data_IF_092842868571
#
_entry.id   IF_092842868571
#
_cell.length_a   1.000
_cell.length_b   1.000
_cell.length_c   1.000
_cell.angle_alpha   90.00
_cell.angle_beta   90.00
_cell.angle_gamma   90.00
#
_symmetry.space_group_name_H-M   'P 1'
#
loop_
_entity.id
_entity.type
_entity.pdbx_description
1 polymer ?
#
# COMPACT_ATOMS: atom_id res chain seq x y z
N UNK A 1 5.71 23.13 1.35
CA UNK A 1 5.14 21.72 1.84
C UNK A 1 5.36 21.21 3.65
N UNK A 2 6.78 21.06 3.34
CA UNK A 2 7.80 20.53 4.93
C UNK A 2 6.79 20.71 6.15
N UNK A 3 6.98 22.39 6.17
CA UNK A 3 6.32 22.69 7.70
C UNK A 3 5.03 22.57 7.83
N UNK A 4 4.13 22.40 6.54
CA UNK A 4 2.61 22.44 6.69
C UNK A 4 2.21 20.59 6.96
N UNK A 5 3.14 19.79 6.30
CA UNK A 5 3.25 18.23 6.85
C UNK A 5 3.61 18.37 8.22
N UNK A 6 4.56 18.98 8.97
CA UNK A 6 5.19 18.93 10.46
C UNK A 6 3.86 19.26 11.04
N UNK A 7 3.03 20.50 10.89
CA UNK A 7 2.28 21.08 11.84
C UNK A 7 1.16 20.01 11.54
N UNK A 8 0.68 19.63 10.66
CA UNK A 8 -0.64 18.84 10.70
C UNK A 8 -0.64 17.47 11.15
N UNK A 9 0.46 16.77 11.12
CA UNK A 9 1.05 15.89 11.66
C UNK A 9 1.38 15.23 12.90
N UNK A 10 1.30 16.15 13.82
CA UNK A 10 2.18 16.51 15.22
C UNK A 10 1.77 15.44 15.80
N UNK A 11 0.19 15.29 15.82
CA UNK A 11 -0.51 14.54 16.87
C UNK A 11 -0.49 13.32 16.66
N UNK A 12 -0.38 12.86 15.23
CA UNK A 12 -0.10 11.38 14.82
C UNK A 12 1.47 10.91 15.25
N UNK A 13 2.27 12.08 15.22
CA UNK A 13 3.90 11.43 14.56
C UNK A 13 4.41 11.73 15.85
N UNK A 14 4.73 13.11 16.81
CA UNK A 14 5.37 13.37 17.65
C UNK A 14 5.34 11.99 18.82
N UNK A 15 6.55 12.02 19.51
CA UNK A 15 6.90 10.74 20.15
C UNK A 15 7.40 9.56 19.77
N UNK A 16 7.26 9.72 18.50
CA UNK A 16 7.43 8.04 17.74
C UNK A 16 8.55 8.23 17.27
N UNK A 17 9.76 7.21 17.59
CA UNK A 17 11.12 6.88 16.89
C UNK A 17 10.99 7.42 15.39
N UNK A 18 11.91 7.75 14.88
CA UNK A 18 12.32 8.06 13.19
C UNK A 18 12.25 6.73 12.60
N UNK A 19 12.01 5.98 12.72
CA UNK A 19 12.24 4.24 12.09
C UNK A 19 10.39 4.27 12.27
N UNK A 20 9.97 4.08 13.18
CA UNK A 20 8.49 4.03 13.19
C UNK A 20 7.23 5.00 12.49
N UNK A 21 8.39 6.19 12.72
CA UNK A 21 7.31 6.88 11.74
C UNK A 21 7.43 7.49 10.23
N UNK A 22 8.51 6.41 9.91
CA UNK A 22 8.72 5.92 8.46
C UNK A 22 8.05 5.03 7.67
N UNK A 23 8.04 4.24 9.14
CA UNK A 23 6.89 2.68 8.84
C UNK A 23 5.75 3.38 8.03
N UNK A 24 5.17 4.55 9.24
CA UNK A 24 3.70 4.69 9.21
C UNK A 24 3.60 5.58 8.13
N UNK A 25 4.55 6.77 7.41
CA UNK A 25 4.60 6.76 6.40
C UNK A 25 4.53 6.03 4.89
N UNK A 26 5.16 5.01 5.16
CA UNK A 26 5.21 4.01 3.88
C UNK A 26 3.67 3.31 3.86
N UNK A 27 3.01 2.85 4.94
CA UNK A 27 2.23 1.96 5.22
C UNK A 27 1.08 3.19 4.96
N UNK A 28 0.98 4.27 5.09
CA UNK A 28 -0.12 5.46 4.47
C UNK A 28 -0.17 5.77 3.28
N UNK A 29 1.20 5.56 3.04
CA UNK A 29 1.44 5.92 1.03
C UNK A 29 0.89 4.91 0.37
N UNK A 30 0.75 3.36 0.72
CA UNK A 30 0.03 2.37 -0.05
C UNK A 30 -0.93 2.66 0.70
N UNK A 31 -2.15 2.86 1.70
CA UNK A 31 -3.54 3.08 2.18
C UNK A 31 -3.79 4.09 1.44
N UNK A 32 -3.49 4.98 1.12
CA UNK A 32 -3.53 6.01 -0.15
C UNK A 32 -4.19 5.75 -1.37
N UNK A 33 -4.12 4.68 -1.63
CA UNK A 33 -3.91 3.30 -2.81
C UNK A 33 -5.00 2.78 -2.99
N UNK A 34 -5.05 1.81 -1.84
CA UNK A 34 -5.44 0.85 -1.54
C UNK A 34 -7.25 0.74 -1.42
N UNK A 35 -7.43 1.64 -0.42
CA UNK A 35 -9.02 2.62 0.07
C UNK A 35 -9.29 3.89 0.68
N UNK A 36 -10.60 4.26 0.47
CA UNK A 36 -11.11 5.56 0.69
C UNK A 36 -11.75 5.37 1.60
N UNK A 37 -12.05 4.55 2.86
CA UNK A 37 -12.61 4.74 3.68
C UNK A 37 -11.31 4.77 5.20
N UNK A 38 -11.22 5.51 5.87
CA UNK A 38 -10.29 4.79 7.48
C UNK A 38 -10.48 4.21 8.01
N UNK A 39 -11.77 3.32 7.86
CA UNK A 39 -12.02 2.31 8.71
C UNK A 39 -11.43 1.08 8.12
N UNK A 40 -11.74 1.08 6.82
CA UNK A 40 -10.68 0.11 5.62
C UNK A 40 -9.16 0.54 6.02
N UNK A 41 -9.06 1.42 5.64
CA UNK A 41 -7.41 1.97 5.47
C UNK A 41 -6.87 1.26 7.43
N UNK A 42 -7.91 1.23 8.33
CA UNK A 42 -7.22 0.83 9.29
C UNK A 42 -6.96 -0.66 9.63
N UNK A 43 -8.17 -1.25 9.24
CA UNK A 43 -8.07 -2.68 8.65
C UNK A 43 -6.59 -3.34 7.80
N UNK A 44 -6.80 -2.88 6.44
CA UNK A 44 -5.81 -3.29 5.84
C UNK A 44 -4.14 -2.77 6.38
N UNK A 45 -4.31 -1.72 7.14
CA UNK A 45 -3.09 -1.47 8.23
C UNK A 45 -2.52 -2.42 8.91
N UNK A 46 -3.82 -2.96 9.82
CA UNK A 46 -3.09 -4.28 10.69
C UNK A 46 -2.77 -5.73 10.13
N UNK A 47 -3.61 -5.76 8.90
CA UNK A 47 -3.23 -6.54 7.68
C UNK A 47 -1.64 -6.86 7.42
N UNK A 48 -1.18 -5.75 6.97
CA UNK A 48 0.02 -5.18 6.75
C UNK A 48 0.99 -5.25 7.62
N UNK A 49 0.45 -5.31 8.82
CA UNK A 49 1.72 -5.35 9.98
C UNK A 49 1.40 -6.77 10.45
N UNK A 50 0.20 -7.46 10.34
CA UNK A 50 0.67 -9.24 10.57
C UNK A 50 1.15 -9.77 9.88
N UNK A 51 1.24 -9.63 8.06
CA UNK A 51 2.04 -10.16 7.04
C UNK A 51 3.21 -9.68 7.39
N UNK A 52 4.22 -8.30 7.62
CA UNK A 52 5.78 -8.94 7.99
C UNK A 52 6.04 -8.86 9.36
N UNK A 53 4.73 -9.18 10.78
CA UNK A 53 5.48 -9.94 11.56
C UNK A 53 5.79 -11.17 11.17
N UNK A 54 4.53 -11.72 10.20
CA UNK A 54 4.95 -13.12 9.92
C UNK A 54 5.60 -13.57 8.85
N UNK A 55 6.21 -13.23 8.31
CA UNK A 55 7.08 -13.06 7.13
C UNK A 55 6.57 -13.13 5.72
N UNK A 56 5.47 -12.98 5.35
CA UNK A 56 4.54 -13.12 4.31
C UNK A 56 4.66 -11.99 3.23
N UNK A 57 4.38 -12.14 1.91
CA UNK A 57 4.96 -10.59 1.27
C UNK A 57 3.41 -10.08 1.30
N UNK A 58 4.00 -8.74 0.78
CA UNK A 58 2.33 -7.96 0.81
C UNK A 58 1.99 -8.21 -0.17
N UNK A 59 2.11 -8.35 -1.35
CA UNK A 59 1.33 -8.71 -2.79
C UNK A 59 0.39 -7.74 -3.16
N UNK A 60 1.08 -6.29 -3.10
CA UNK A 60 0.52 -5.09 -2.93
C UNK A 60 0.68 -4.61 -4.48
N UNK A 61 -0.43 -4.52 -5.05
CA UNK A 61 -0.34 -3.75 -6.50
C UNK A 61 0.34 -2.44 -6.99
N UNK A 62 -0.29 -1.36 -6.09
CA UNK A 62 0.22 -0.37 -6.03
C UNK A 62 1.66 0.24 -5.95
N UNK A 63 2.46 -0.91 -4.89
CA UNK A 63 3.47 -0.78 -5.18
C UNK A 63 4.35 -1.26 -6.48
N UNK A 64 3.64 -2.58 -6.88
CA UNK A 64 4.45 -3.05 -7.83
C UNK A 64 4.27 -2.19 -9.25
N UNK A 65 2.78 -1.20 -9.02
CA UNK A 65 2.71 0.04 -10.43
C UNK A 65 3.67 0.93 -10.37
N UNK A 66 4.14 1.69 -8.77
CA UNK A 66 5.29 2.15 -8.66
C UNK A 66 6.17 1.85 -9.18
N UNK A 67 6.75 0.98 -8.57
CA UNK A 67 7.96 0.72 -9.12
C UNK A 67 8.28 0.43 -10.76
N UNK A 68 7.18 0.28 -11.48
CA UNK A 68 7.14 -0.29 -12.83
C UNK A 68 7.76 1.29 -13.16
N UNK A 69 6.86 2.49 -12.71
CA UNK A 69 7.12 3.52 -13.58
C UNK A 69 8.51 4.57 -12.35
N UNK A 70 9.01 3.83 -11.68
CA UNK A 70 10.32 4.69 -11.43
C UNK A 70 11.27 3.77 -12.06
N UNK A 71 10.97 2.00 -12.92
CA UNK A 71 11.88 1.93 -13.81
C UNK A 71 11.98 2.81 -15.54
N UNK A 72 10.81 3.17 -15.86
CA UNK A 72 10.27 3.75 -16.57
C UNK A 72 11.13 5.45 -17.08
N UNK A 73 11.07 6.16 -15.83
CA UNK A 73 11.93 7.38 -15.58
C UNK A 73 13.46 6.79 -15.03
N UNK A 74 13.66 5.76 -14.85
CA UNK A 74 15.41 5.38 -14.74
C UNK A 74 15.99 5.17 -16.31
N UNK A 75 14.80 4.20 -17.22
CA UNK A 75 15.27 4.10 -18.87
C UNK A 75 15.04 5.28 -19.42
N UNK A 76 14.13 6.16 -19.25
CA UNK A 76 14.27 7.30 -20.03
C UNK A 76 15.04 8.47 -19.75
N UNK A 77 16.00 8.18 -18.83
CA UNK A 77 16.47 9.72 -18.07
C UNK A 77 15.77 11.14 -17.83
N UNK A 78 14.73 10.55 -18.19
CA UNK A 78 13.46 11.87 -17.72
C UNK A 78 12.98 11.98 -16.27
N UNK A 79 13.03 13.12 -15.53
CA UNK A 79 13.22 13.72 -14.26
C UNK A 79 11.50 13.14 -14.06
N UNK A 80 11.50 12.82 -13.07
CA UNK A 80 10.70 12.16 -12.01
C UNK A 80 9.39 12.68 -11.93
N UNK A 81 9.71 14.29 -12.58
CA UNK A 81 8.33 15.33 -12.97
C UNK A 81 8.02 14.68 -14.11
N UNK A 82 7.39 13.85 -14.83
CA UNK A 82 6.78 13.64 -16.34
C UNK A 82 6.00 12.33 -15.63
N UNK A 83 4.69 12.80 -16.00
CA UNK A 83 3.78 11.93 -15.42
C UNK A 83 3.89 10.34 -16.12
N UNK A 84 3.93 9.67 -14.60
CA UNK A 84 3.88 8.37 -15.02
C UNK A 84 2.30 8.09 -14.64
N UNK A 85 1.71 7.29 -15.59
CA UNK A 85 0.31 7.04 -15.34
C UNK A 85 0.17 5.78 -14.69
N UNK A 86 0.39 5.18 -13.45
CA UNK A 86 0.33 3.59 -13.08
C UNK A 86 -1.31 3.50 -13.26
N UNK A 87 -2.18 3.97 -13.82
CA UNK A 87 -3.24 2.66 -14.43
C UNK A 87 -2.79 1.98 -15.31
N UNK A 88 -2.31 2.58 -16.13
CA UNK A 88 -1.63 1.97 -17.50
C UNK A 88 -0.55 0.78 -17.10
N UNK A 89 -0.24 0.66 -15.70
CA UNK A 89 0.81 -0.37 -15.91
C UNK A 89 -0.33 -1.49 -15.64
N UNK A 90 0.38 -2.70 -16.59
CA UNK A 90 -0.61 -4.09 -16.56
C UNK A 90 0.21 -4.69 -15.29
N UNK A 91 -0.13 -4.53 -13.89
CA UNK A 91 0.31 -5.34 -12.90
C UNK A 91 0.94 -6.61 -13.25
N UNK A 92 -0.19 -7.79 -13.52
CA UNK A 92 0.35 -8.59 -13.90
C UNK A 92 1.27 -9.33 -14.67
N UNK A 93 1.81 -8.32 -15.37
CA UNK A 93 3.27 -8.45 -15.97
C UNK A 93 4.23 -7.95 -15.51
N UNK A 94 4.53 -7.24 -13.94
CA UNK A 94 5.17 -6.90 -13.29
C UNK A 94 5.24 -7.39 -12.20
N UNK A 95 4.72 -7.81 -11.52
CA UNK A 95 4.75 -9.09 -10.31
C UNK A 95 6.11 -10.07 -10.41
N UNK A 96 6.55 -10.49 -11.63
CA UNK A 96 7.29 -10.66 -11.85
C UNK A 96 9.10 -10.49 -11.55
N UNK A 97 8.64 -8.95 -11.84
CA UNK A 97 10.06 -8.33 -12.03
C UNK A 97 10.75 -7.71 -11.08
N UNK A 98 11.98 -7.65 -10.96
CA UNK A 98 13.23 -7.31 -9.90
C UNK A 98 12.94 -5.72 -9.81
N UNK A 99 12.54 -5.41 -8.49
CA UNK A 99 12.94 -4.08 -8.18
C UNK A 99 12.30 -3.93 -6.90
N UNK A 100 13.30 -3.15 -6.00
CA UNK A 100 12.76 -2.59 -4.89
C UNK A 100 11.27 -2.44 -4.28
N UNK A 101 10.21 -2.30 -5.23
CA UNK A 101 9.47 -1.94 -4.53
C UNK A 101 8.41 -2.86 -4.93
N UNK A 102 8.67 -4.03 -5.66
CA UNK A 102 7.47 -5.59 -5.57
C UNK A 102 7.80 -5.93 -4.07
N UNK A 103 6.20 -5.65 -4.01
CA UNK A 103 6.21 -6.82 -2.47
C UNK A 103 5.41 -8.23 -2.83
N UNK A 104 5.29 -8.43 -4.05
CA UNK A 104 5.55 -10.16 -4.72
C UNK A 104 6.80 -10.69 -4.52
N UNK A 105 7.72 -9.80 -4.31
CA UNK A 105 9.13 -10.87 -4.37
C UNK A 105 9.84 -10.26 -3.12
N UNK A 106 9.55 -9.30 -2.29
CA UNK A 106 10.05 -8.41 -1.17
C UNK A 106 9.36 -8.59 -0.13
N UNK A 107 9.41 -9.64 1.18
CA UNK A 107 8.62 -9.19 2.16
C UNK A 107 8.37 -8.38 3.22
N UNK A 108 9.44 -7.39 3.35
CA UNK A 108 9.20 -5.74 3.40
C UNK A 108 8.79 -5.40 3.00
N UNK A 109 8.72 -3.90 3.78
CA UNK A 109 8.20 -2.29 3.50
C UNK A 109 8.82 -2.12 1.78
N UNK A 110 8.59 -1.56 1.22
CA UNK A 110 9.30 -0.81 0.28
C UNK A 110 10.17 0.33 0.87
N UNK A 111 11.02 0.55 0.07
CA UNK A 111 12.32 1.70 0.60
C UNK A 111 11.97 2.82 0.85
N UNK A 112 10.42 3.47 -0.03
CA UNK A 112 10.10 4.65 0.56
C UNK A 112 8.40 4.62 0.47
N UNK A 113 7.74 5.98 0.27
CA UNK A 113 6.40 5.90 0.13
C UNK A 113 6.37 6.20 -1.31
N UNK A 114 4.97 5.54 -1.76
CA UNK A 114 4.31 5.31 -3.51
C UNK A 114 3.76 6.56 -3.58
N UNK A 115 3.00 7.31 -2.51
CA UNK A 115 2.15 8.50 -2.71
C UNK A 115 2.24 9.40 -1.81
N UNK A 116 1.99 10.61 -1.51
CA UNK A 116 1.81 11.55 -0.90
C UNK A 116 0.60 11.44 0.07
N UNK A 117 0.75 10.46 0.99
CA UNK A 117 -0.68 10.13 2.12
C UNK A 117 -1.32 11.04 2.47
N UNK A 118 -2.47 11.90 3.20
CA UNK A 118 -3.18 12.11 3.30
C UNK A 118 -3.22 12.10 5.37
N UNK A 119 -4.16 12.87 5.62
CA UNK A 119 -4.13 12.53 7.42
C UNK A 119 -4.81 11.36 7.33
N UNK A 120 -6.14 11.02 7.00
CA UNK A 120 -6.61 9.75 7.30
C UNK A 120 -5.91 8.83 7.10
N UNK A 121 -5.05 8.44 6.13
CA UNK A 121 -4.13 7.31 5.82
C UNK A 121 -2.89 7.28 7.19
N UNK A 122 -2.54 8.63 7.68
CA UNK A 122 -1.61 8.21 8.43
C UNK A 122 -2.22 8.53 9.79
N UNK A 123 -3.26 8.65 9.88
CA UNK A 123 -3.97 8.41 11.02
C UNK A 123 -4.43 6.61 11.31
N UNK A 124 -4.87 6.25 9.80
CA UNK A 124 -4.83 4.65 10.03
C UNK A 124 -3.36 4.07 10.03
N UNK A 125 -2.74 4.75 9.76
CA UNK A 125 -1.51 3.49 9.23
C UNK A 125 -0.55 4.08 11.17
N UNK A 126 -1.30 4.63 11.68
CA UNK A 126 -0.64 4.74 12.77
C UNK A 126 -1.15 4.01 14.53
N UNK A 127 -2.84 3.90 13.73
CA UNK A 127 -3.75 3.04 14.44
C UNK A 127 -4.40 1.72 13.77
N UNK A 128 -3.55 0.70 13.71
CA UNK A 128 -3.97 -0.22 12.65
C UNK A 128 -5.45 -0.78 13.53
N UNK A 129 -6.43 -1.55 13.18
CA UNK A 129 -7.39 -2.36 13.66
C UNK A 129 -6.91 -3.72 13.52
N UNK A 130 -6.75 -4.28 14.92
CA UNK A 130 -6.35 -6.08 14.78
C UNK A 130 -7.27 -6.71 14.80
N UNK A 131 -7.79 -7.35 13.41
CA UNK A 131 -8.62 -8.52 13.06
C UNK A 131 -7.82 -10.10 12.75
N UNK A 132 -9.20 -11.00 12.60
CA UNK A 132 -8.12 -12.42 11.82
C UNK A 132 -7.31 -11.85 10.58
N UNK A 133 -8.34 -11.08 9.59
CA UNK A 133 -7.96 -10.79 8.09
C UNK A 133 -6.69 -11.37 8.12
N UNK A 134 -6.23 -11.78 6.35
CA UNK A 134 -5.07 -11.58 6.02
C UNK A 134 -4.89 -11.27 4.71
N UNK A 135 -6.16 -11.19 3.97
CA UNK A 135 -6.04 -10.91 2.40
C UNK A 135 -7.76 -9.74 2.40
N UNK A 136 -6.96 -9.52 1.85
CA UNK A 136 -8.36 -7.83 0.88
C UNK A 136 -8.27 -7.84 -0.31
N UNK A 137 -9.71 -7.02 -1.07
CA UNK A 137 -10.02 -7.18 -2.42
C UNK A 137 -11.25 -6.17 -2.49
N UNK A 138 -10.47 -4.86 -3.35
CA UNK A 138 -11.23 -4.11 -3.43
C UNK A 138 -12.04 -4.70 -5.06
N UNK A 139 -13.24 -4.19 -4.57
CA UNK A 139 -14.80 -4.61 -5.54
C UNK A 139 -14.13 -3.62 -6.71
N UNK A 140 -14.90 -4.69 -8.19
CA UNK A 140 -14.78 -3.40 -9.51
C UNK A 140 -15.06 -2.12 -9.32
N UNK A 141 -15.86 -1.90 -8.53
CA UNK A 141 -16.39 -0.38 -8.34
C UNK A 141 -15.74 0.65 -7.21
N UNK A 142 -14.57 -0.20 -6.83
CA UNK A 142 -13.89 0.56 -6.08
C UNK A 142 -14.53 0.62 -4.52
N UNK A 143 -15.76 0.81 -5.18
CA UNK A 143 -16.54 1.38 -3.51
C UNK A 143 -16.67 -0.26 -1.92
N UNK A 144 -16.07 -0.63 -2.30
CA UNK A 144 -16.12 -2.07 -0.92
C UNK A 144 -14.69 -2.91 -1.04
N UNK A 145 -14.47 -2.83 0.33
CA UNK A 145 -13.20 -3.93 0.10
C UNK A 145 -13.79 -5.36 1.00
N UNK A 146 -13.19 -6.11 0.36
CA UNK A 146 -13.87 -7.63 0.76
C UNK A 146 -12.52 -8.05 1.32
N UNK A 147 -12.84 -8.63 2.89
CA UNK A 147 -11.40 -9.05 3.79
C UNK A 147 -12.16 -10.64 3.40
N UNK A 148 -10.75 -11.31 3.98
CA UNK A 148 -10.58 -12.92 4.35
C UNK A 148 -9.45 -13.30 4.56
N UNK A 149 -9.90 -14.53 5.77
CA UNK A 149 -9.06 -14.64 6.63
C UNK A 149 -8.34 -15.73 6.00
N UNK A 150 -8.61 -16.77 4.98
CA UNK A 150 -7.34 -17.64 4.22
C UNK A 150 -7.38 -17.34 2.54
N UNK A 151 -6.49 -18.20 2.22
CA UNK A 151 -6.31 -17.68 0.53
C UNK A 151 -7.50 -18.74 0.05
N UNK A 152 -7.81 -19.14 0.70
CA UNK A 152 -8.77 -19.67 -0.05
C UNK A 152 -10.54 -19.07 -0.60
N UNK A 153 -10.48 -18.58 0.60
CA UNK A 153 -11.77 -17.53 1.33
C UNK A 153 -11.29 -16.07 -0.49
N UNK A 154 -9.99 -15.70 0.30
CA UNK A 154 -9.73 -14.74 -0.81
C UNK A 154 -9.80 -15.02 -2.48
N UNK A 155 -9.24 -16.44 -2.49
CA UNK A 155 -9.31 -16.87 -4.38
C UNK A 155 -11.10 -17.27 -5.15
N UNK A 156 -11.83 -17.15 -4.05
CA UNK A 156 -13.74 -17.31 -3.97
C UNK A 156 -13.73 -16.10 -3.99
N UNK A 157 -13.62 -15.15 -3.41
CA UNK A 157 -14.03 -13.63 -3.47
C UNK A 157 -13.41 -13.13 -4.78
N UNK A 158 -12.19 -13.47 -5.59
CA UNK A 158 -11.89 -12.80 -7.01
C UNK A 158 -13.00 -13.39 -7.96
N UNK A 159 -12.87 -14.62 -7.69
CA UNK A 159 -13.81 -15.41 -8.76
C UNK A 159 -15.41 -14.71 -8.77
N UNK A 160 -15.91 -14.42 -7.93
CA UNK A 160 -17.17 -13.79 -7.04
C UNK A 160 -17.55 -12.25 -7.56
N UNK A 161 -16.02 -11.56 -7.33
CA UNK A 161 -16.44 -10.49 -7.41
C UNK A 161 -15.52 -9.39 -8.31
N UNK A 162 -14.89 -10.20 -9.26
CA UNK A 162 -13.84 -9.71 -10.22
C UNK A 162 -13.85 -10.78 -11.75
N UNK A 163 -14.33 -11.79 -11.44
CA UNK A 163 -14.82 -12.76 -12.75
C UNK A 163 -13.81 -13.13 -13.15
N UNK A 164 -13.20 -13.18 -12.65
CA UNK A 164 -11.21 -14.40 -12.28
C UNK A 164 -11.30 -15.28 -11.86
#
# INVERSE_FOLDING_TARGET
>A
MKNNFKIKTKDILTGLSETKKREIIIIASILEKEARTENDMRLIAGIIEKRIASGMLLQIDATVSYGACQREFKYLNISMFKYCDVSQIGVANEIKTDSEFNTYMRKELPPSPISNPGLKALSAAANPLKSDYLYYLSTRSGDEIIFSKTSEEHAQNRKKYLEL
#
